data_IF_387524676220
#
_entry.id   IF_387524676220
#
_cell.length_a   1.000
_cell.length_b   1.000
_cell.length_c   1.000
_cell.angle_alpha   90.00
_cell.angle_beta   90.00
_cell.angle_gamma   90.00
#
_symmetry.space_group_name_H-M   'P 1'
#
loop_
_entity.id
_entity.type
_entity.pdbx_description
1 polymer ?
#
# COMPACT_ATOMS: atom_id res chain seq x y z
N UNK A 1 -13.20 -5.76 -9.42
CA UNK A 1 -12.18 -6.86 -10.34
C UNK A 1 -11.85 -8.12 -9.60
N UNK A 2 -12.27 -9.13 -8.98
CA UNK A 2 -12.03 -10.01 -8.26
C UNK A 2 -10.64 -11.29 -8.57
N UNK A 3 -9.89 -10.59 -8.99
CA UNK A 3 -8.80 -11.57 -9.39
C UNK A 3 -8.20 -12.31 -8.10
N UNK A 4 -8.18 -13.53 -8.04
CA UNK A 4 -7.62 -14.57 -6.87
C UNK A 4 -5.75 -13.38 -6.66
N UNK A 5 -5.65 -12.04 -5.89
CA UNK A 5 -4.46 -11.76 -5.80
C UNK A 5 -3.56 -12.55 -5.15
N UNK A 6 -3.19 -14.41 -5.36
CA UNK A 6 -1.83 -14.64 -5.70
C UNK A 6 -1.50 -14.08 -6.77
N UNK A 7 -0.44 -13.34 -6.68
CA UNK A 7 0.70 -13.03 -7.90
C UNK A 7 0.59 -13.24 -9.13
N UNK A 8 -0.21 -12.25 -10.03
CA UNK A 8 -0.37 -12.52 -11.13
C UNK A 8 1.09 -13.06 -12.90
N UNK A 9 1.55 -14.23 -12.13
CA UNK A 9 2.61 -14.53 -12.41
C UNK A 9 3.52 -15.18 -11.70
N UNK A 10 3.24 -15.37 -10.49
CA UNK A 10 3.92 -15.98 -9.31
C UNK A 10 3.03 -16.79 -8.74
N UNK A 11 2.55 -17.85 -9.56
CA UNK A 11 1.58 -18.84 -8.77
C UNK A 11 2.42 -20.31 -8.53
N UNK A 12 2.87 -20.98 -7.11
CA UNK A 12 2.92 -21.63 -6.83
C UNK A 12 4.45 -21.88 -7.49
N UNK A 13 5.02 -20.51 -7.20
CA UNK A 13 6.70 -20.89 -7.60
C UNK A 13 7.42 -20.15 -6.08
N UNK A 14 7.95 -20.90 -5.46
CA UNK A 14 9.01 -20.39 -4.34
C UNK A 14 9.92 -19.68 -4.97
N UNK A 15 10.11 -18.32 -3.60
CA UNK A 15 11.19 -17.14 -4.13
C UNK A 15 10.78 -16.64 -5.27
N UNK A 16 9.41 -16.74 -6.27
CA UNK A 16 9.55 -15.57 -7.14
C UNK A 16 9.70 -14.09 -7.26
N UNK A 17 9.02 -13.65 -5.72
CA UNK A 17 9.45 -12.27 -5.55
C UNK A 17 11.03 -12.07 -5.44
N UNK A 18 11.96 -12.93 -5.35
CA UNK A 18 13.42 -12.77 -4.94
C UNK A 18 14.17 -12.68 -6.44
N UNK A 19 13.31 -13.49 -7.58
CA UNK A 19 14.14 -13.06 -8.62
C UNK A 19 14.64 -12.04 -9.17
N UNK A 20 15.23 -12.05 -9.65
CA UNK A 20 16.02 -10.41 -10.27
C UNK A 20 14.79 -9.50 -11.30
N UNK A 21 13.67 -10.76 -11.81
CA UNK A 21 12.82 -10.67 -13.33
C UNK A 21 11.36 -10.67 -12.61
N UNK A 22 11.38 -10.25 -11.05
CA UNK A 22 10.17 -10.89 -11.15
C UNK A 22 9.10 -9.35 -11.19
N UNK A 23 8.94 -9.55 -13.01
CA UNK A 23 8.57 -8.35 -13.75
C UNK A 23 6.86 -8.81 -13.30
N UNK A 24 6.64 -9.82 -12.95
CA UNK A 24 4.56 -9.94 -12.26
C UNK A 24 4.99 -9.89 -11.18
N UNK A 25 5.35 -9.34 -10.19
CA UNK A 25 5.31 -10.20 -9.06
C UNK A 25 4.85 -8.57 -7.87
N UNK A 26 3.21 -8.67 -7.85
CA UNK A 26 2.81 -7.53 -7.16
C UNK A 26 3.12 -6.69 -6.26
N UNK A 27 3.66 -7.95 -5.01
CA UNK A 27 4.48 -7.32 -4.03
C UNK A 27 5.75 -6.92 -4.15
N UNK A 28 6.21 -7.34 -4.96
CA UNK A 28 7.55 -6.27 -5.23
C UNK A 28 7.45 -5.69 -6.08
N UNK A 29 6.53 -5.12 -7.03
CA UNK A 29 6.62 -3.81 -7.14
C UNK A 29 5.97 -2.85 -6.41
N UNK A 30 4.78 -3.33 -5.21
CA UNK A 30 4.20 -2.34 -4.28
C UNK A 30 5.83 -2.35 -3.56
N UNK A 31 6.48 -3.08 -3.08
CA UNK A 31 8.08 -2.53 -2.54
C UNK A 31 8.90 -1.36 -3.16
N UNK A 32 9.15 -1.85 -4.72
CA UNK A 32 9.81 -1.31 -5.10
C UNK A 32 9.24 0.18 -4.77
N UNK A 33 7.98 0.84 -5.61
CA UNK A 33 7.27 2.03 -5.63
C UNK A 33 7.32 2.65 -4.19
N UNK A 34 7.18 1.47 -2.82
CA UNK A 34 7.12 2.39 -1.24
C UNK A 34 8.93 2.81 -1.24
N UNK A 35 9.72 1.71 -1.91
CA UNK A 35 11.23 2.21 -1.52
C UNK A 35 11.60 3.75 -2.23
N UNK A 36 10.99 3.97 -3.36
CA UNK A 36 10.91 5.36 -4.26
C UNK A 36 10.48 6.37 -3.51
N UNK A 37 9.47 6.03 -2.76
CA UNK A 37 8.67 7.00 -2.10
C UNK A 37 9.71 7.39 -1.31
N UNK A 38 9.92 6.68 -0.31
CA UNK A 38 11.13 6.78 0.95
C UNK A 38 12.20 7.17 0.50
N UNK A 39 12.68 6.48 -0.62
CA UNK A 39 14.29 7.53 -0.59
C UNK A 39 13.91 8.92 -0.97
N UNK A 40 12.89 8.99 -2.19
CA UNK A 40 12.69 10.28 -2.51
C UNK A 40 11.85 11.59 -1.22
N UNK A 41 11.58 10.83 -0.58
CA UNK A 41 11.09 11.83 0.74
C UNK A 41 12.61 11.99 2.30
N UNK A 42 13.22 10.91 1.98
CA UNK A 42 14.45 10.92 2.27
C UNK A 42 13.76 10.42 4.16
N UNK A 43 12.89 9.55 4.08
CA UNK A 43 12.11 9.24 5.32
C UNK A 43 13.06 7.69 5.57
N UNK A 44 13.06 8.11 7.05
CA UNK A 44 13.56 6.57 7.32
C UNK A 44 13.06 5.30 7.73
N UNK A 45 13.91 4.84 6.99
CA UNK A 45 13.35 3.16 6.94
C UNK A 45 12.78 2.58 8.15
N UNK A 46 13.34 2.71 9.37
CA UNK A 46 12.78 2.09 10.84
C UNK A 46 11.22 2.87 11.01
N UNK A 47 10.86 3.96 10.49
CA UNK A 47 9.87 5.02 10.60
C UNK A 47 8.46 4.36 9.69
N UNK A 48 8.95 3.59 8.82
CA UNK A 48 8.08 3.50 7.58
C UNK A 48 7.91 1.92 7.14
N UNK A 49 6.62 1.48 6.78
CA UNK A 49 6.89 -0.10 6.54
C UNK A 49 5.28 0.05 5.40
N UNK A 50 5.24 -1.48 4.98
CA UNK A 50 4.24 -1.71 3.73
C UNK A 50 3.27 -2.92 4.09
N UNK A 51 1.91 -2.66 3.91
CA UNK A 51 1.07 -3.80 4.50
C UNK A 51 0.14 -4.07 3.01
N UNK A 52 -0.86 -4.84 3.09
CA UNK A 52 -1.17 -5.15 1.86
C UNK A 52 -3.51 -5.24 2.76
N UNK A 53 -4.47 -4.46 1.78
CA UNK A 53 -5.31 -4.64 2.24
C UNK A 53 -6.37 -5.43 1.45
N UNK A 54 -7.84 -5.14 2.22
CA UNK A 54 -8.89 -6.53 1.03
C UNK A 54 -8.43 -7.83 1.15
N UNK A 55 -8.43 -8.35 1.97
CA UNK A 55 -9.14 -9.94 2.26
C UNK A 55 -10.42 -10.17 1.94
N UNK A 56 -10.37 -11.15 0.73
CA UNK A 56 -11.68 -11.90 0.86
C UNK A 56 -11.76 -13.50 1.14
N UNK A 57 -12.72 -13.69 1.67
CA UNK A 57 -12.96 -15.18 2.31
C UNK A 57 -12.40 -15.50 3.38
N UNK A 58 -11.33 -16.99 3.61
CA UNK A 58 -10.84 -17.51 4.57
C UNK A 58 -9.48 -18.37 3.88
N UNK A 59 -9.03 -18.04 2.81
CA UNK A 59 -7.44 -17.61 2.07
C UNK A 59 -6.55 -17.14 2.97
N UNK A 60 -5.27 -17.42 2.68
CA UNK A 60 -4.13 -16.37 3.19
C UNK A 60 -3.39 -15.60 1.90
N UNK A 61 -4.00 -14.45 2.21
CA UNK A 61 -3.64 -13.65 1.28
C UNK A 61 -2.15 -12.66 1.60
N UNK A 62 -1.61 -11.98 0.67
CA UNK A 62 -0.30 -11.22 0.62
C UNK A 62 -0.38 -10.46 1.88
N UNK A 63 0.51 -10.98 3.00
CA UNK A 63 0.80 -10.50 4.40
C UNK A 63 2.18 -9.14 3.96
N UNK A 64 2.52 -8.38 5.07
CA UNK A 64 1.45 -8.02 6.29
C UNK A 64 0.12 -7.38 6.10
N UNK A 65 -0.78 -7.84 6.76
CA UNK A 65 -2.52 -7.11 6.43
C UNK A 65 -2.25 -5.47 6.84
N UNK A 66 -2.72 -4.57 6.68
CA UNK A 66 -2.34 -3.35 7.22
C UNK A 66 -3.26 -3.15 8.50
N UNK A 67 -4.49 -3.40 9.06
CA UNK A 67 -5.31 -3.14 10.63
C UNK A 67 -4.25 -3.94 11.65
N UNK A 68 -4.12 -5.30 11.03
CA UNK A 68 -3.07 -6.02 12.46
C UNK A 68 -1.62 -5.47 12.23
N UNK A 69 -0.90 -4.71 11.55
CA UNK A 69 0.27 -3.70 11.29
C UNK A 69 0.22 -2.92 12.12
N UNK A 70 -1.25 -1.96 11.62
CA UNK A 70 -1.26 -0.71 12.73
C UNK A 70 -1.58 -1.38 14.29
N UNK A 71 -2.37 -2.22 14.55
CA UNK A 71 -2.32 -2.44 15.99
C UNK A 71 -0.86 -2.90 16.53
N UNK A 72 0.11 -3.66 15.85
CA UNK A 72 1.14 -4.16 16.13
C UNK A 72 1.94 -2.66 16.35
N UNK A 73 2.39 -1.47 15.64
CA UNK A 73 2.65 -0.34 15.85
C UNK A 73 1.94 0.16 16.64
N UNK A 74 0.94 0.33 17.34
CA UNK A 74 0.45 0.66 18.34
C UNK A 74 0.91 0.25 19.39
N UNK A 75 0.76 -1.07 19.55
CA UNK A 75 1.69 -1.79 20.84
C UNK A 75 2.99 -1.50 20.99
N UNK A 76 3.89 -1.02 19.75
CA UNK A 76 5.02 -0.60 20.00
C UNK A 76 5.30 1.29 20.78
N UNK A 77 3.87 1.52 20.96
CA UNK A 77 4.23 3.01 21.42
C UNK A 77 3.64 4.12 19.99
N UNK A 78 3.39 3.15 19.04
CA UNK A 78 3.77 4.17 17.47
C UNK A 78 2.24 4.98 17.39
N UNK A 79 1.48 6.02 18.28
CA UNK A 79 0.19 6.20 18.16
C UNK A 79 -0.45 7.32 17.13
N UNK A 80 1.27 7.64 16.11
CA UNK A 80 0.33 8.77 15.17
C UNK A 80 0.73 7.79 13.66
N UNK A 81 -0.13 7.65 13.20
CA UNK A 81 0.44 6.89 12.27
C UNK A 81 0.17 8.04 10.70
N UNK A 82 0.45 7.86 9.44
CA UNK A 82 0.16 8.11 8.14
C UNK A 82 0.40 7.41 7.36
N UNK A 83 -1.30 6.88 6.31
CA UNK A 83 -1.07 6.14 5.60
C UNK A 83 -1.28 6.33 4.23
N UNK A 84 -0.27 5.47 3.40
CA UNK A 84 -0.04 6.55 1.64
C UNK A 84 -0.91 4.95 1.07
N UNK A 85 -2.01 4.86 -0.30
CA UNK A 85 -2.07 4.02 -0.52
C UNK A 85 -1.44 4.09 -1.96
N UNK A 86 -0.36 4.17 -2.59
CA UNK A 86 0.20 4.49 -3.90
C UNK A 86 -0.09 2.99 -5.03
N UNK A 87 -0.99 1.94 -4.75
CA UNK A 87 -0.92 0.65 -5.70
C UNK A 87 -2.72 1.19 -6.71
N UNK A 88 -3.20 2.38 -6.04
CA UNK A 88 -4.45 2.82 -6.09
C UNK A 88 -3.98 4.59 -6.53
N UNK A 89 -4.08 5.03 -7.60
CA UNK A 89 -4.46 6.41 -8.34
C UNK A 89 -5.23 7.16 -7.68
N UNK A 90 -6.61 6.82 -7.59
CA UNK A 90 -7.76 7.71 -7.60
C UNK A 90 -8.13 7.04 -5.85
N UNK A 91 -9.11 8.19 -5.49
CA UNK A 91 -10.32 7.38 -4.06
C UNK A 91 -10.99 6.52 -4.67
N UNK A 92 -10.78 5.16 -3.80
CA UNK A 92 -12.50 4.58 -4.02
C UNK A 92 -12.82 4.29 -2.87
N UNK A 93 -14.46 3.47 -2.81
CA UNK A 93 -14.48 3.02 -1.29
C UNK A 93 -13.57 2.28 -0.53
N UNK A 94 -12.88 1.42 -1.09
CA UNK A 94 -11.83 1.03 -0.33
C UNK A 94 -10.86 1.84 0.29
N UNK A 95 -9.96 2.71 0.00
CA UNK A 95 -8.97 3.76 0.07
C UNK A 95 -10.18 4.45 1.17
N UNK A 96 -11.54 4.96 0.77
CA UNK A 96 -12.03 5.89 1.88
C UNK A 96 -12.89 5.57 2.79
N UNK A 97 -13.98 4.16 2.71
CA UNK A 97 -14.44 3.85 3.98
C UNK A 97 -13.50 2.99 4.87
N UNK A 98 -12.72 1.88 3.89
CA UNK A 98 -12.15 0.91 4.99
C UNK A 98 -10.69 1.26 5.73
N UNK A 99 -10.02 1.95 5.02
CA UNK A 99 -8.44 2.74 5.18
C UNK A 99 -9.12 4.51 5.77
N UNK A 100 -9.79 5.06 5.18
CA UNK A 100 -9.71 6.38 6.05
C UNK A 100 -10.88 6.06 7.19
N UNK A 101 -11.58 5.60 7.41
CA UNK A 101 -13.11 5.27 8.74
C UNK A 101 -12.75 4.24 9.04
N UNK A 102 -12.86 3.18 9.10
CA UNK A 102 -13.36 1.70 9.60
C UNK A 102 -11.69 1.58 10.54
N UNK A 103 -10.89 1.33 9.83
CA UNK A 103 -9.20 1.24 10.14
C UNK A 103 -9.16 2.60 10.68
N UNK A 104 -9.41 3.49 10.44
CA UNK A 104 -9.29 4.73 11.42
C UNK A 104 -9.35 4.76 13.11
N UNK A 105 -10.90 4.63 13.01
CA UNK A 105 -12.00 4.13 14.17
C UNK A 105 -11.55 3.30 14.88
N UNK A 106 -10.95 2.13 14.25
CA UNK A 106 -10.48 0.99 15.25
C UNK A 106 -8.65 1.15 15.77
N UNK A 107 -8.17 2.14 14.91
CA UNK A 107 -7.24 2.26 15.55
C UNK A 107 -7.21 3.67 16.57
N UNK A 108 -7.91 4.33 16.57
CA UNK A 108 -8.01 5.29 17.66
C UNK A 108 -9.07 4.98 18.70
N UNK A 109 -9.81 3.85 18.47
CA UNK A 109 -10.49 2.97 19.65
C UNK A 109 -9.35 2.38 20.81
N UNK A 110 -8.60 1.98 19.93
CA UNK A 110 -7.54 0.68 20.82
C UNK A 110 -6.03 2.24 21.42
N UNK A 111 -6.49 3.04 21.09
CA UNK A 111 -5.88 4.29 22.12
C UNK A 111 -4.64 5.01 20.76
N UNK A 112 -4.70 5.07 19.76
CA UNK A 112 -4.14 5.84 18.65
C UNK A 112 -4.51 7.28 19.19
N UNK A 113 -3.36 8.04 18.66
CA UNK A 113 -3.61 9.65 18.40
C UNK A 113 -3.87 10.33 17.35
N UNK A 114 -3.07 9.91 16.82
CA UNK A 114 -3.32 10.11 15.14
C UNK A 114 -3.48 9.06 14.18
N UNK A 115 -3.95 9.25 13.21
CA UNK A 115 -4.28 8.41 11.94
C UNK A 115 -4.88 9.47 10.87
N UNK A 116 -3.81 9.58 9.98
CA UNK A 116 -3.99 10.13 8.71
C UNK A 116 -3.84 9.34 7.43
N UNK A 117 -4.99 9.42 6.47
CA UNK A 117 -4.86 8.88 5.12
C UNK A 117 -4.27 10.20 4.25
N UNK A 118 -3.82 9.25 3.54
CA UNK A 118 -3.16 10.82 2.57
C UNK A 118 -4.42 10.56 1.02
N UNK A 119 -4.58 11.42 0.55
CA UNK A 119 -5.90 11.86 -0.21
C UNK A 119 -4.51 10.72 -2.10
N UNK A 120 -5.25 10.19 -2.58
CA UNK A 120 -4.85 9.63 -4.12
C UNK A 120 -4.28 10.57 -5.02
N UNK A 121 -3.70 10.45 -5.96
CA UNK A 121 -3.02 10.75 -6.74
C UNK A 121 -4.40 12.27 -7.58
N UNK A 122 -5.53 11.28 -7.89
CA UNK A 122 -6.89 11.87 -8.34
C UNK A 122 -6.73 12.50 -9.25
N UNK A 123 -7.11 13.88 -9.74
CA UNK A 123 -6.96 14.67 -10.58
C UNK A 123 -5.73 16.07 -10.03
N UNK A 124 -4.89 15.47 -9.34
CA UNK A 124 -3.44 16.03 -9.19
C UNK A 124 -3.14 16.82 -10.53
N UNK A 125 -1.97 18.04 -11.03
CA UNK A 125 -1.61 18.40 -11.81
C UNK A 125 -0.68 17.83 -12.12
N UNK A 126 0.50 17.54 -11.61
CA UNK A 126 1.10 16.21 -11.63
C UNK A 126 1.31 15.34 -11.98
N UNK A 127 0.48 14.58 -11.75
CA UNK A 127 -0.07 13.48 -12.10
C UNK A 127 -0.28 12.84 -13.77
N UNK A 128 -1.83 13.87 -13.54
CA UNK A 128 -2.01 13.83 -15.54
C UNK A 128 -0.49 14.50 -16.33
N UNK A 129 0.47 15.11 -16.10
CA UNK A 129 1.25 15.80 -16.62
C UNK A 129 2.50 13.97 -16.67
N UNK A 130 2.66 13.71 -15.37
CA UNK A 130 3.00 12.32 -15.40
C UNK A 130 2.33 10.85 -16.54
N UNK A 131 1.57 10.52 -16.50
CA UNK A 131 0.73 10.56 -17.24
C UNK A 131 0.76 10.55 -18.94
N UNK A 132 0.49 12.17 -18.99
CA UNK A 132 1.09 12.71 -20.59
C UNK A 132 2.27 12.15 -21.09
N UNK A 133 3.76 12.02 -20.03
CA UNK A 133 4.54 12.18 -20.50
C UNK A 133 4.91 10.70 -20.85
N UNK A 134 3.85 9.64 -19.58
CA UNK A 134 4.26 8.08 -19.82
C UNK A 134 3.71 7.77 -21.29
N UNK A 135 2.58 7.88 -21.82
CA UNK A 135 2.15 8.56 -23.31
C UNK A 135 3.11 8.67 -24.43
N UNK A 136 3.45 9.44 -24.42
CA UNK A 136 4.27 10.37 -25.19
C UNK A 136 6.08 9.91 -24.96
N UNK A 137 5.94 9.76 -24.13
CA UNK A 137 7.42 9.15 -23.93
C UNK A 137 7.21 7.30 -24.65
N UNK A 138 6.12 6.91 -24.66
CA UNK A 138 6.14 5.61 -25.62
C UNK A 138 6.49 5.79 -27.10
N UNK A 139 8.18 6.23 -27.59
CA UNK A 139 8.82 5.49 -28.49
C UNK A 139 9.66 5.08 -28.36
#
# INVERSE_FOLDING_TARGET
>A
RHLKKLNVGCYGIDNCCERKQAIGCYKKQCQSTADAIIDRLRLSKEKTGVSFQSRLGKEVWIQPYTFEESEKLLKQGKKKILVVCPAFVADCLETLSEIGIEYREAFMALGGEKYDLVPSLNDHQTWIEALKELVLSGS
#
